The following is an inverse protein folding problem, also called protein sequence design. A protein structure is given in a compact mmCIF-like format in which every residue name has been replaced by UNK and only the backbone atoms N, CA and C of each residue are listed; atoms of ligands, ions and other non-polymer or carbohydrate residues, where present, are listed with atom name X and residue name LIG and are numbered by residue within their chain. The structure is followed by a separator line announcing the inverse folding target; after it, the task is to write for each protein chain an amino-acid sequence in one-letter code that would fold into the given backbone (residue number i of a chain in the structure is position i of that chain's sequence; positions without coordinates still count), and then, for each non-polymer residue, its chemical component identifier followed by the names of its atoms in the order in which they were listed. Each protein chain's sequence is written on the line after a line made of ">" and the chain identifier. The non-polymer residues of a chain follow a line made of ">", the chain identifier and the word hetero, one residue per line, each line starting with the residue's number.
data_IF_189875802242
#
_entry.id   IF_189875802242
#
_cell.length_a   1.000
_cell.length_b   1.000
_cell.length_c   1.000
_cell.angle_alpha   90.00
_cell.angle_beta   90.00
_cell.angle_gamma   90.00
#
_symmetry.space_group_name_H-M   'P 1'
#
loop_
_entity.id
_entity.type
_entity.pdbx_description
1 polymer ?
#
# COMPACT_ATOMS: atom_id res chain seq x y z
N UNK A 1 -5.53 -14.01 -5.83
CA UNK A 1 -6.45 -12.94 -5.21
C UNK A 1 -5.37 -12.03 -4.65
N UNK A 2 -5.42 -10.37 -4.81
CA UNK A 2 -4.17 -9.86 -4.49
C UNK A 2 -4.75 -9.10 -3.41
N UNK A 3 -3.40 -8.66 -2.24
CA UNK A 3 -3.88 -8.48 -1.02
C UNK A 3 -2.55 -7.06 -0.84
N UNK A 4 -3.55 -5.96 -0.57
CA UNK A 4 -2.68 -4.59 -0.73
C UNK A 4 -2.38 -4.63 0.76
N UNK A 5 -0.73 -4.53 1.28
CA UNK A 5 -0.23 -4.77 2.19
C UNK A 5 0.15 -3.41 3.06
N UNK A 6 0.25 -2.82 4.17
CA UNK A 6 0.13 -1.56 3.99
C UNK A 6 0.82 -1.47 5.39
N UNK A 7 1.54 -0.77 5.08
CA UNK A 7 3.08 -0.56 6.22
C UNK A 7 2.77 0.95 7.05
N UNK A 8 2.77 0.55 8.10
CA UNK A 8 2.60 1.97 8.93
C UNK A 8 4.00 2.47 9.18
N UNK A 9 3.72 4.25 9.32
CA UNK A 9 5.33 4.92 9.47
C UNK A 9 5.34 4.50 11.13
N UNK A 10 7.30 4.66 11.04
CA UNK A 10 7.61 5.18 12.31
C UNK A 10 7.55 6.51 12.89
N UNK A 11 8.07 6.61 14.09
CA UNK A 11 8.80 8.23 13.98
C UNK A 11 10.52 7.90 13.07
N UNK A 12 11.01 7.16 13.38
CA UNK A 12 12.28 7.24 12.63
C UNK A 12 11.97 7.35 11.18
N UNK A 13 11.08 6.67 10.18
CA UNK A 13 10.40 6.79 8.91
C UNK A 13 10.17 7.89 8.85
N UNK A 14 9.09 8.87 9.56
CA UNK A 14 8.80 10.02 9.33
C UNK A 14 9.83 10.89 9.65
N UNK A 15 10.83 10.70 10.33
CA UNK A 15 11.84 12.10 10.44
C UNK A 15 12.45 11.99 8.95
N UNK A 16 12.51 10.81 8.28
CA UNK A 16 13.67 10.59 7.00
C UNK A 16 14.97 10.13 7.18
N UNK A 17 15.27 9.41 8.15
CA UNK A 17 16.31 8.41 8.77
C UNK A 17 16.87 7.97 8.66
N UNK A 18 17.02 7.66 7.06
CA UNK A 18 17.57 6.65 6.38
C UNK A 18 18.86 5.98 6.52
N UNK A 19 19.78 7.03 6.96
CA UNK A 19 21.20 6.53 7.10
C UNK A 19 21.54 5.69 8.24
N UNK A 20 20.60 6.01 9.04
CA UNK A 20 20.75 5.15 11.00
C UNK A 20 20.41 3.85 10.26
N UNK A 21 19.62 3.32 9.50
CA UNK A 21 18.39 2.10 9.71
C UNK A 21 18.90 1.06 8.30
N UNK A 22 20.40 1.25 8.07
CA UNK A 22 21.14 0.37 6.60
C UNK A 22 20.69 -1.14 7.21
N UNK A 23 20.66 -1.53 8.71
CA UNK A 23 20.32 -3.25 8.68
C UNK A 23 18.86 -3.02 8.61
N UNK A 24 18.23 -2.05 8.72
CA UNK A 24 16.32 -2.32 8.53
C UNK A 24 16.01 -3.02 6.91
N UNK A 25 17.27 -1.75 5.83
CA UNK A 25 17.20 -1.95 4.84
C UNK A 25 17.29 -3.54 4.07
N UNK A 26 18.55 -3.79 4.84
CA UNK A 26 19.35 -4.89 4.36
C UNK A 26 18.57 -6.17 4.61
N UNK A 27 17.50 -6.20 5.98
CA UNK A 27 16.80 -7.41 5.88
C UNK A 27 15.52 -7.49 5.53
N UNK A 28 14.88 -5.58 4.87
CA UNK A 28 14.03 -5.79 4.34
C UNK A 28 14.10 -6.25 2.57
N UNK A 29 15.81 -5.95 2.15
CA UNK A 29 15.94 -6.78 1.24
C UNK A 29 15.64 -7.97 0.99
N UNK A 30 16.49 -8.89 2.16
CA UNK A 30 16.66 -10.32 1.61
C UNK A 30 14.98 -10.45 2.23
N UNK A 31 13.92 -10.34 2.66
CA UNK A 31 12.65 -10.33 2.65
C UNK A 31 11.89 -10.23 1.24
N UNK A 32 11.99 -9.51 0.74
CA UNK A 32 11.73 -8.86 -0.78
C UNK A 32 12.01 -10.17 -1.56
N UNK A 33 13.45 -10.41 -1.63
CA UNK A 33 14.16 -11.51 -2.52
C UNK A 33 13.29 -12.72 -2.38
N UNK A 34 13.03 -13.12 -1.00
CA UNK A 34 12.26 -14.06 -0.72
C UNK A 34 10.92 -13.97 -1.38
N UNK A 35 10.09 -13.14 -0.90
CA UNK A 35 8.82 -12.49 -2.37
C UNK A 35 8.90 -12.92 -3.07
N UNK A 36 9.77 -12.26 -3.83
CA UNK A 36 9.98 -12.55 -5.33
C UNK A 36 10.41 -13.81 -5.88
N UNK A 37 11.08 -14.31 -5.36
CA UNK A 37 11.54 -16.07 -5.29
C UNK A 37 10.12 -17.17 -5.62
N UNK A 38 9.70 -16.72 -4.42
CA UNK A 38 7.91 -17.07 -4.18
C UNK A 38 6.63 -16.70 -5.15
N UNK A 39 7.05 -15.72 -5.79
CA UNK A 39 6.03 -15.20 -7.22
C UNK A 39 5.06 -14.38 -6.01
N UNK A 40 5.35 -13.54 -4.92
CA UNK A 40 4.26 -13.43 -4.44
C UNK A 40 3.98 -11.83 -4.46
N UNK A 41 5.27 -11.08 -4.86
CA UNK A 41 5.01 -9.63 -4.73
C UNK A 41 4.47 -8.88 -6.14
N UNK A 42 3.59 -8.21 -6.39
CA UNK A 42 3.68 -7.60 -7.51
C UNK A 42 3.68 -6.17 -7.98
N UNK A 43 4.41 -5.63 -6.67
CA UNK A 43 4.94 -4.30 -6.65
C UNK A 43 4.89 -3.68 -5.02
N UNK A 44 5.80 -3.23 -4.74
CA UNK A 44 5.88 -2.32 -3.29
C UNK A 44 6.85 -0.97 -3.68
N UNK A 45 6.22 -0.32 -3.00
CA UNK A 45 7.08 1.13 -3.12
C UNK A 45 7.09 2.01 -1.53
N UNK A 46 8.64 2.18 -0.96
CA UNK A 46 8.10 3.45 0.42
C UNK A 46 7.72 4.57 -0.19
N UNK A 47 7.39 5.66 0.81
CA UNK A 47 6.59 6.42 1.00
C UNK A 47 7.68 7.86 1.97
N UNK A 48 7.59 9.00 1.32
CA UNK A 48 8.05 10.03 1.66
C UNK A 48 7.83 10.30 2.86
N UNK A 49 8.24 10.56 4.10
CA UNK A 49 7.47 11.61 5.29
C UNK A 49 6.38 12.34 5.09
N UNK A 50 5.36 12.25 5.61
CA UNK A 50 4.32 13.38 5.71
C UNK A 50 4.56 14.48 5.70
N UNK A 51 5.73 15.00 6.00
CA UNK A 51 5.98 16.35 5.88
C UNK A 51 6.10 16.78 4.53
N UNK A 52 6.15 16.12 3.68
CA UNK A 52 6.33 16.42 2.50
C UNK A 52 5.11 16.28 1.51
N UNK A 53 4.09 15.54 2.21
CA UNK A 53 2.26 15.20 1.97
C UNK A 53 1.51 16.49 1.96
N UNK A 54 0.51 15.81 1.15
CA UNK A 54 -0.49 16.80 1.34
C UNK A 54 -1.93 15.65 1.45
N UNK A 55 -2.68 16.51 1.94
CA UNK A 55 -4.31 16.03 2.21
C UNK A 55 -5.08 16.94 1.34
N UNK A 56 -6.18 16.69 0.92
CA UNK A 56 -7.49 17.05 0.16
C UNK A 56 -8.42 16.80 1.00
N UNK A 57 -9.02 17.43 1.94
CA UNK A 57 -10.04 17.36 2.39
C UNK A 57 -11.39 17.83 1.56
N UNK A 58 -12.30 16.86 1.28
CA UNK A 58 -13.58 17.65 0.58
C UNK A 58 -14.87 17.53 1.47
N UNK A 59 -15.27 18.48 1.32
CA UNK A 59 -16.43 18.99 2.34
C UNK A 59 -17.87 18.09 1.68
N UNK A 60 -18.87 17.37 3.29
CA UNK A 60 -19.17 16.39 2.75
C UNK A 60 -20.61 17.69 2.48
N UNK A 61 -20.24 18.92 2.07
CA UNK A 61 -21.73 20.06 1.54
C UNK A 61 -21.61 19.94 0.17
N UNK A 62 -20.86 19.18 -0.28
CA UNK A 62 -20.23 19.84 -1.75
C UNK A 62 -19.68 21.25 -1.80
N UNK A 63 -19.32 22.01 -0.85
CA UNK A 63 -17.76 22.81 -1.20
C UNK A 63 -17.08 22.69 -1.48
N UNK A 64 -15.72 23.92 -1.95
CA UNK A 64 -14.85 23.41 -2.73
C UNK A 64 -13.63 22.81 -1.70
N UNK A 65 -12.58 22.06 -2.27
CA UNK A 65 -11.88 21.17 -1.47
C UNK A 65 -10.51 22.02 -0.73
N UNK A 66 -10.27 21.83 0.35
CA UNK A 66 -9.31 21.91 1.32
C UNK A 66 -7.69 21.38 1.33
N UNK A 67 -6.80 21.77 1.10
CA UNK A 67 -5.34 21.01 1.02
C UNK A 67 -4.96 21.77 1.95
N UNK A 68 -4.61 20.57 2.76
CA UNK A 68 -3.98 20.55 4.20
C UNK A 68 -2.18 20.02 3.88
N UNK A 69 -1.47 20.56 4.68
CA UNK A 69 -0.12 20.64 4.27
C UNK A 69 0.82 19.39 5.41
N UNK A 70 1.25 18.55 5.38
CA UNK A 70 1.80 17.32 6.12
C UNK A 70 3.11 18.60 7.46
N UNK A 71 3.51 17.98 7.75
CA UNK A 71 3.45 16.18 8.38
C UNK A 71 1.74 16.19 9.18
N UNK A 72 0.98 14.73 8.98
CA UNK A 72 0.34 14.49 9.78
C UNK A 72 0.12 14.20 11.10
N UNK A 73 -0.96 14.46 11.97
CA UNK A 73 -0.75 14.16 13.07
C UNK A 73 -0.50 13.18 14.27
N UNK A 74 -0.75 11.65 13.46
CA UNK A 74 -0.11 10.14 14.35
C UNK A 74 0.99 9.61 13.70
N UNK A 75 2.01 9.83 13.44
CA UNK A 75 2.83 8.35 12.68
C UNK A 75 2.47 7.23 12.48
N UNK A 76 1.58 6.32 13.59
CA UNK A 76 0.98 5.54 13.77
C UNK A 76 -0.03 5.30 12.91
N UNK A 77 -0.75 6.54 12.29
CA UNK A 77 -1.84 6.50 11.51
C UNK A 77 -1.35 6.62 10.03
N UNK A 78 0.16 7.16 10.00
CA UNK A 78 0.41 7.42 8.59
C UNK A 78 0.91 6.12 8.03
N UNK A 79 0.79 5.72 6.40
CA UNK A 79 1.36 5.17 5.75
C UNK A 79 2.22 5.18 5.17
N UNK A 80 3.71 4.66 5.51
CA UNK A 80 5.04 4.98 5.32
C UNK A 80 5.47 3.53 4.03
N UNK A 81 4.73 2.93 3.64
CA UNK A 81 5.21 2.27 2.34
C UNK A 81 3.62 1.12 2.10
N UNK A 82 3.88 0.47 1.12
CA UNK A 82 3.16 -0.74 0.52
C UNK A 82 3.14 -1.74 -0.66
N UNK A 83 3.18 -2.99 -0.16
CA UNK A 83 3.37 -3.84 -1.07
C UNK A 83 1.77 -4.19 -2.07
N UNK A 84 1.63 -4.80 -2.91
CA UNK A 84 0.80 -5.12 -3.15
C UNK A 84 1.02 -6.97 -3.75
N UNK A 85 0.41 -7.79 -2.88
CA UNK A 85 0.95 -9.60 -3.09
C UNK A 85 0.29 -10.09 -3.92
N UNK A 86 0.10 -11.22 -4.47
CA UNK A 86 -0.69 -12.21 -5.46
C UNK A 86 -0.67 -13.25 -4.35
N UNK A 87 -1.46 -14.19 -3.38
CA UNK A 87 -1.58 -14.83 -2.66
C UNK A 87 -2.48 -15.71 -2.66
N UNK A 88 -2.71 -17.01 -2.34
CA UNK A 88 -3.92 -17.78 -2.80
C UNK A 88 -5.06 -17.80 -1.77
N UNK A 89 -4.51 -16.88 -0.30
CA UNK A 89 -5.51 -16.73 0.61
C UNK A 89 -5.11 -15.58 1.59
N UNK A 90 -5.91 -14.72 2.51
CA UNK A 90 -5.75 -14.05 3.78
C UNK A 90 -4.44 -14.42 4.32
N UNK A 91 -5.09 -16.22 4.94
CA UNK A 91 -3.99 -17.10 5.94
C UNK A 91 -2.46 -17.06 5.15
N UNK A 92 -2.65 -17.10 3.88
CA UNK A 92 -1.44 -17.17 3.18
C UNK A 92 -0.34 -15.69 3.32
N UNK A 93 -1.45 -14.72 3.22
CA UNK A 93 -0.76 -13.37 3.42
C UNK A 93 -0.18 -13.22 5.01
N UNK A 94 -0.79 -13.71 5.87
CA UNK A 94 -0.96 -13.94 6.80
C UNK A 94 0.66 -14.33 7.49
N UNK A 95 0.48 -15.44 6.60
CA UNK A 95 1.96 -16.18 7.20
C UNK A 95 3.07 -15.62 6.55
N UNK A 96 2.90 -14.69 5.45
CA UNK A 96 4.18 -14.41 4.81
C UNK A 96 4.28 -13.00 5.58
N UNK A 97 3.32 -12.50 5.72
CA UNK A 97 3.47 -11.38 6.73
C UNK A 97 4.42 -11.55 8.02
N UNK A 98 3.89 -12.70 8.59
CA UNK A 98 4.99 -12.91 9.87
C UNK A 98 6.71 -13.08 9.68
N UNK A 99 6.82 -13.30 9.19
CA UNK A 99 8.02 -13.27 8.44
C UNK A 99 8.96 -12.07 8.14
N UNK A 100 8.54 -10.97 8.05
CA UNK A 100 8.97 -9.74 7.79
C UNK A 100 9.37 -8.95 8.83
N UNK A 101 10.36 -8.23 8.83
CA UNK A 101 11.70 -7.80 9.66
C UNK A 101 10.89 -6.57 10.05
N UNK A 102 9.62 -6.64 10.73
CA UNK A 102 8.91 -5.69 11.37
C UNK A 102 9.27 -5.26 13.15
N UNK A 103 9.31 -4.47 13.38
CA UNK A 103 9.36 -3.92 15.13
C UNK A 103 8.64 -2.83 15.41
N UNK A 104 7.71 -2.98 15.86
CA UNK A 104 6.83 -2.21 16.84
C UNK A 104 6.17 -1.07 15.96
N UNK A 105 5.85 -1.48 14.89
CA UNK A 105 4.92 -0.79 14.11
C UNK A 105 3.19 -2.09 13.62
N UNK A 106 2.17 -1.37 13.26
CA UNK A 106 1.32 -2.03 12.53
C UNK A 106 1.83 -2.56 11.35
N UNK A 107 0.97 -3.41 10.66
CA UNK A 107 0.67 -3.62 9.17
C UNK A 107 -0.12 -3.86 8.71
N UNK A 108 -0.95 -3.81 8.02
CA UNK A 108 -2.65 -3.83 7.73
C UNK A 108 -2.49 -4.65 6.16
N UNK A 109 -3.28 -6.26 6.06
CA UNK A 109 -3.57 -6.41 5.66
C UNK A 109 -5.37 -6.05 4.71
N UNK A 110 -5.10 -6.15 3.69
CA UNK A 110 -6.41 -5.44 2.90
C UNK A 110 -6.69 -5.96 1.56
N UNK A 111 -7.72 -7.00 1.42
CA UNK A 111 -7.82 -7.73 -0.09
C UNK A 111 -8.31 -6.66 -1.09
N UNK A 112 -8.06 -6.65 -2.60
CA UNK A 112 -8.27 -5.73 -3.26
C UNK A 112 -9.60 -6.39 -4.21
N UNK A 113 -10.53 -5.15 -4.39
CA UNK A 113 -11.47 -5.38 -4.69
C UNK A 113 -11.28 -6.26 -6.14
N UNK A 114 -11.87 -6.95 -6.85
CA UNK A 114 -12.22 -7.66 -8.17
C UNK A 114 -13.27 -7.23 -8.80
N UNK A 115 -13.47 -7.63 -10.27
CA UNK A 115 -14.76 -7.15 -10.24
C UNK A 115 -16.18 -8.19 -9.84
N UNK A 116 -15.72 -9.34 -9.79
CA UNK A 116 -16.39 -10.16 -9.40
C UNK A 116 -17.18 -9.77 -8.32
N UNK A 117 -16.43 -8.79 -7.45
CA UNK A 117 -17.05 -8.44 -5.61
C UNK A 117 -18.53 -7.60 -5.97
N UNK A 118 -18.21 -7.02 -7.36
CA UNK A 118 -19.66 -6.31 -7.53
C UNK A 118 -20.75 -6.69 -8.56
N UNK A 119 -20.88 -7.77 -8.62
CA UNK A 119 -21.45 -8.61 -9.71
C UNK A 119 -22.65 -8.68 -8.84
N UNK A 120 -23.91 -8.34 -9.42
CA UNK A 120 -25.07 -8.04 -9.19
C UNK A 120 -25.71 -7.07 -8.35
N UNK A 121 -24.14 -6.00 -7.89
CA UNK A 121 -24.43 -5.00 -7.36
C UNK A 121 -24.56 -3.74 -7.82
N UNK A 122 -23.50 -3.36 -9.17
CA UNK A 122 -23.37 -2.96 -10.17
C UNK A 122 -23.71 -2.96 -11.41
N UNK A 123 -24.58 -1.99 -12.09
CA UNK A 123 -24.43 -2.45 -13.60
C UNK A 123 -23.70 -2.62 -14.28
N UNK A 124 -23.77 -3.21 -15.60
CA UNK A 124 -22.73 -4.43 -16.29
C UNK A 124 -22.35 -3.16 -16.61
N UNK A 125 -22.84 -2.48 -17.52
CA UNK A 125 -22.10 -1.35 -18.41
C UNK A 125 -21.14 -0.06 -17.32
N UNK A 126 -21.24 -0.35 -16.16
CA UNK A 126 -20.25 -0.19 -15.14
C UNK A 126 -19.51 -1.03 -15.05
N UNK A 127 -19.13 -2.18 -14.47
CA UNK A 127 -18.44 -3.31 -14.64
C UNK A 127 -17.69 -2.92 -15.96
N UNK A 128 -18.08 -3.05 -17.25
CA UNK A 128 -17.19 -2.80 -18.53
C UNK A 128 -16.81 -1.37 -18.76
N UNK A 129 -17.29 -0.65 -18.17
CA UNK A 129 -16.09 0.45 -18.31
C UNK A 129 -14.99 0.63 -17.39
N UNK A 130 -15.45 0.34 -16.33
CA UNK A 130 -13.85 -0.15 -15.68
C UNK A 130 -12.54 -0.82 -16.14
N UNK A 131 -13.24 -1.58 -16.69
CA UNK A 131 -12.86 -2.82 -17.41
C UNK A 131 -11.96 -2.45 -18.16
N UNK A 132 -12.64 -1.42 -18.79
CA UNK A 132 -11.87 -0.87 -19.75
C UNK A 132 -11.22 0.23 -19.88
N UNK A 133 -10.83 0.87 -18.65
CA UNK A 133 -10.07 2.04 -18.38
C UNK A 133 -8.86 1.25 -17.06
N UNK A 134 -9.36 -0.06 -16.67
CA UNK A 134 -8.31 -0.67 -16.57
C UNK A 134 -6.99 -1.17 -17.71
N UNK A 135 -7.63 -1.33 -18.64
CA UNK A 135 -6.98 -2.40 -20.08
C UNK A 135 -5.96 -0.80 -20.35
N UNK A 136 -6.17 0.18 -19.82
CA UNK A 136 -5.83 1.34 -20.42
C UNK A 136 -5.00 2.11 -19.24
N UNK A 137 -4.33 1.16 -18.21
CA UNK A 137 -3.78 2.33 -17.13
C UNK A 137 -2.63 1.60 -17.77
N UNK A 138 -1.26 2.26 -17.70
CA UNK A 138 -0.02 1.89 -17.89
C UNK A 138 0.50 0.99 -16.74
N UNK A 139 1.25 -0.09 -17.37
CA UNK A 139 1.95 -1.13 -16.91
C UNK A 139 2.43 -0.40 -15.93
N UNK A 140 3.04 -0.75 -14.86
CA UNK A 140 3.76 -0.66 -13.62
C UNK A 140 5.07 -0.26 -14.49
N UNK A 141 6.19 0.73 -15.03
CA UNK A 141 7.59 0.53 -15.39
C UNK A 141 8.32 -0.39 -14.72
N UNK A 142 8.76 -1.39 -15.52
CA UNK A 142 9.69 -2.30 -14.98
C UNK A 142 10.75 -1.16 -14.53
N UNK A 143 11.44 -1.11 -13.42
CA UNK A 143 12.03 0.13 -12.86
C UNK A 143 13.55 -0.78 -12.04
#
# INVERSE_FOLDING_TARGET
>A
MRVMVLVHATEDSEQGNYAGRVGEFEAMGKYNEELVKAGIILAGEGLEPSKHGKLVDFAADGGGPRVIDGPFAEAKEVIGGFWIWQVSSMEEAVEWLRRAPFRGQSVELRRILEAADFEGQLPQEVLDNEARLRSQTASPTEG
#
